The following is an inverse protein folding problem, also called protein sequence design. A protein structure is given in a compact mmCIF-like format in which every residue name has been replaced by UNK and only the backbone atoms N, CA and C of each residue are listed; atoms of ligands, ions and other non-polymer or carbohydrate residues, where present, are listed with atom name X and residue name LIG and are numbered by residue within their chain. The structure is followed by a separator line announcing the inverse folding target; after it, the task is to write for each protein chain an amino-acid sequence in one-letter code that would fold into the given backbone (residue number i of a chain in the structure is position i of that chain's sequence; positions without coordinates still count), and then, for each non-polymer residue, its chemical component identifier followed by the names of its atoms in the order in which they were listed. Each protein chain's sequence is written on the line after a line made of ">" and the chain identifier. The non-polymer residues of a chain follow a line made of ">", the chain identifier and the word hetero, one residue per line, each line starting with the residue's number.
data_IF_475794605029
#
_entry.id   IF_475794605029
#
_cell.length_a   1.000
_cell.length_b   1.000
_cell.length_c   1.000
_cell.angle_alpha   90.00
_cell.angle_beta   90.00
_cell.angle_gamma   90.00
#
_symmetry.space_group_name_H-M   'P 1'
#
loop_
_entity.id
_entity.type
_entity.pdbx_description
1 polymer ?
#
# COMPACT_ATOMS: atom_id res chain seq x y z
N UNK A 1 25.86 20.28 -2.06
CA UNK A 1 25.74 18.73 -2.85
C UNK A 1 24.44 18.35 -3.51
N UNK A 2 23.99 18.66 -4.88
CA UNK A 2 22.81 18.50 -5.57
C UNK A 2 22.72 17.53 -6.25
N UNK A 3 21.88 16.21 -5.45
CA UNK A 3 21.66 15.13 -6.42
C UNK A 3 20.90 15.19 -7.48
N UNK A 4 21.28 15.47 -8.67
CA UNK A 4 19.88 15.20 -9.51
C UNK A 4 19.48 14.01 -10.15
N UNK A 5 19.38 12.70 -9.55
CA UNK A 5 19.01 11.78 -10.28
C UNK A 5 18.13 11.40 -11.51
N UNK A 6 18.69 11.57 -12.60
CA UNK A 6 18.00 11.53 -14.13
C UNK A 6 16.38 10.54 -13.94
N UNK A 7 15.34 11.47 -14.49
CA UNK A 7 14.34 10.74 -15.44
C UNK A 7 13.16 11.27 -14.27
N UNK A 8 12.37 12.19 -14.48
CA UNK A 8 11.19 12.39 -13.23
C UNK A 8 10.36 11.11 -13.37
N UNK A 9 10.40 10.56 -11.63
CA UNK A 9 9.45 9.90 -11.23
C UNK A 9 8.87 11.08 -10.12
N UNK A 10 7.55 10.97 -10.08
CA UNK A 10 6.61 12.08 -9.19
C UNK A 10 7.16 11.95 -8.16
N UNK A 11 7.21 12.88 -7.06
CA UNK A 11 6.97 13.37 -5.57
C UNK A 11 6.34 12.07 -5.03
N UNK A 12 6.52 11.16 -4.18
CA UNK A 12 5.87 10.05 -3.30
C UNK A 12 5.33 10.87 -2.39
N UNK A 13 3.89 10.64 -2.59
CA UNK A 13 2.45 11.41 -1.78
C UNK A 13 1.85 10.65 -0.59
N UNK A 14 1.76 9.26 -0.88
CA UNK A 14 1.32 8.37 -0.06
C UNK A 14 2.07 6.72 -0.72
N UNK A 15 1.85 6.48 0.68
CA UNK A 15 2.26 4.72 0.36
C UNK A 15 0.60 4.18 0.23
N UNK A 16 -0.31 3.17 -1.07
CA UNK A 16 -1.34 2.75 -0.67
C UNK A 16 -0.50 1.03 -1.13
N UNK A 17 -2.01 0.02 -0.19
CA UNK A 17 -2.05 -1.18 -0.30
C UNK A 17 -3.66 -1.51 -0.85
N UNK A 18 -3.71 -2.22 -1.84
CA UNK A 18 -4.71 -2.81 -2.57
C UNK A 18 -4.62 -4.08 -2.46
N UNK A 19 -5.80 -4.72 -2.61
CA UNK A 19 -6.15 -6.14 -2.73
C UNK A 19 -5.77 -6.00 -4.45
N UNK A 20 -5.57 -7.45 -5.13
CA UNK A 20 -5.71 -7.91 -6.39
C UNK A 20 -5.80 -9.46 -6.29
N UNK A 21 -5.95 -10.05 -7.59
CA UNK A 21 -6.38 -11.48 -7.51
C UNK A 21 -7.72 -11.28 -7.44
N UNK A 22 -8.44 -12.74 -7.50
CA UNK A 22 -9.81 -13.17 -7.15
C UNK A 22 -9.75 -14.60 -6.42
N UNK A 23 -10.58 -15.38 -6.55
CA UNK A 23 -10.65 -16.69 -5.71
C UNK A 23 -10.31 -17.82 -6.53
N UNK A 24 -9.79 -17.69 -7.75
CA UNK A 24 -9.48 -18.43 -8.57
C UNK A 24 -8.01 -18.34 -9.31
N UNK A 25 -7.15 -16.81 -8.80
CA UNK A 25 -6.69 -16.27 -9.12
C UNK A 25 -5.45 -16.07 -7.71
N UNK A 26 -6.10 -16.81 -6.55
CA UNK A 26 -5.43 -16.20 -5.29
C UNK A 26 -5.10 -14.86 -4.92
N UNK A 27 -5.34 -14.56 -3.55
CA UNK A 27 -5.53 -12.92 -3.48
C UNK A 27 -4.36 -12.83 -3.16
N UNK A 28 -4.02 -11.57 -3.65
CA UNK A 28 -2.94 -10.71 -2.70
C UNK A 28 -2.93 -9.39 -2.95
N UNK A 29 -1.57 -8.49 -1.65
CA UNK A 29 -1.80 -7.33 -1.90
C UNK A 29 -0.56 -6.52 -2.59
N UNK A 30 -0.93 -5.65 -3.52
CA UNK A 30 0.16 -4.64 -4.03
C UNK A 30 0.60 -3.57 -3.32
N UNK A 31 1.65 -3.09 -2.48
CA UNK A 31 1.66 -2.16 -2.29
C UNK A 31 2.44 -1.00 -3.21
N UNK A 32 1.76 -0.08 -3.08
CA UNK A 32 2.20 1.20 -4.53
C UNK A 32 2.35 2.38 -3.64
N UNK A 33 3.80 3.09 -4.14
CA UNK A 33 4.10 4.22 -4.26
C UNK A 33 2.80 5.14 -5.45
N UNK A 34 2.25 6.16 -4.72
CA UNK A 34 1.57 6.91 -5.49
C UNK A 34 2.10 8.69 -5.25
N UNK A 35 2.34 9.22 -6.50
CA UNK A 35 3.66 10.26 -7.18
C UNK A 35 2.44 10.90 -7.34
N UNK A 36 3.23 12.38 -7.10
CA UNK A 36 2.69 13.74 -7.33
C UNK A 36 3.13 14.66 -8.38
N UNK A 37 3.18 15.01 -9.39
CA UNK A 37 4.10 16.06 -10.71
C UNK A 37 4.79 14.60 -11.18
N UNK A 38 4.02 13.83 -12.12
CA UNK A 38 2.95 13.22 -12.75
C UNK A 38 2.58 12.52 -11.38
N UNK A 39 0.94 12.82 -11.48
CA UNK A 39 0.50 11.47 -10.49
C UNK A 39 0.03 10.13 -10.89
N UNK A 40 0.95 9.24 -10.67
CA UNK A 40 1.33 7.98 -10.97
C UNK A 40 1.81 7.07 -10.32
N UNK A 41 1.06 6.00 -10.54
CA UNK A 41 0.90 4.49 -9.39
C UNK A 41 2.07 3.63 -9.55
N UNK A 42 3.42 3.81 -8.76
CA UNK A 42 4.38 2.58 -8.71
C UNK A 42 3.75 1.18 -8.09
N UNK A 43 4.41 -0.08 -8.46
CA UNK A 43 4.15 -1.12 -7.58
C UNK A 43 5.91 -1.26 -7.02
N UNK A 44 5.51 -1.53 -5.65
CA UNK A 44 6.80 -1.54 -4.77
C UNK A 44 7.00 -3.17 -4.42
N UNK A 45 5.72 -3.61 -4.24
CA UNK A 45 6.01 -5.08 -4.07
C UNK A 45 4.37 -5.70 -4.35
N UNK A 46 4.68 -7.36 -3.92
CA UNK A 46 3.38 -7.94 -4.11
C UNK A 46 3.38 -8.80 -2.71
N UNK A 47 2.45 -8.97 -2.55
CA UNK A 47 2.63 -10.05 -1.05
C UNK A 47 1.48 -11.35 -1.17
N UNK A 48 2.22 -12.01 -1.00
CA UNK A 48 1.44 -13.54 -1.51
C UNK A 48 1.17 -13.73 0.18
N UNK A 49 -0.62 -14.49 0.58
CA UNK A 49 -0.63 -15.03 1.65
C UNK A 49 0.53 -16.05 2.19
N UNK A 50 1.03 -16.64 0.64
CA UNK A 50 2.09 -18.20 1.36
C UNK A 50 3.87 -16.98 2.29
N UNK A 51 4.14 -16.00 1.40
CA UNK A 51 5.32 -15.35 1.83
C UNK A 51 4.82 -14.50 2.97
N UNK A 52 3.69 -13.73 3.46
CA UNK A 52 3.50 -13.20 4.58
C UNK A 52 3.57 -14.18 5.73
N UNK A 53 2.99 -15.63 5.28
CA UNK A 53 3.13 -16.08 6.72
C UNK A 53 4.54 -17.06 7.22
N UNK A 54 5.86 -16.81 5.88
CA UNK A 54 6.29 -17.10 6.35
C UNK A 54 7.00 -15.83 7.13
N UNK A 55 6.61 -14.75 7.06
CA UNK A 55 7.17 -13.39 7.45
C UNK A 55 6.84 -13.26 8.74
N UNK A 56 5.38 -13.36 8.98
CA UNK A 56 5.17 -13.47 10.44
C UNK A 56 5.43 -14.41 11.46
N UNK A 57 6.31 -15.31 11.15
CA UNK A 57 6.40 -17.04 11.59
C UNK A 57 4.95 -17.27 12.10
N UNK A 58 5.02 -18.69 11.78
CA UNK A 58 3.82 -19.93 12.05
C UNK A 58 3.35 -19.68 13.40
N UNK A 59 2.68 -18.11 13.90
CA UNK A 59 2.28 -18.05 14.91
C UNK A 59 0.71 -18.23 14.25
N UNK A 60 0.15 -19.32 14.34
CA UNK A 60 -1.55 -19.45 14.41
C UNK A 60 -1.83 -18.71 15.59
N UNK A 61 -1.69 -17.21 15.87
CA UNK A 61 -2.18 -16.49 16.43
C UNK A 61 -3.63 -16.50 15.43
N UNK A 62 -4.72 -16.61 16.67
CA UNK A 62 -6.25 -17.10 15.77
C UNK A 62 -7.06 -16.09 15.44
N UNK A 63 -6.32 -14.93 15.06
CA UNK A 63 -6.50 -13.78 14.10
C UNK A 63 -7.77 -14.19 13.05
N UNK A 64 -8.99 -13.58 12.67
CA UNK A 64 -9.64 -14.17 11.60
C UNK A 64 -9.15 -13.27 10.39
N UNK A 65 -8.57 -12.52 10.43
CA UNK A 65 -7.93 -11.83 9.25
C UNK A 65 -6.27 -12.48 8.20
N UNK A 66 -6.45 -12.04 7.36
CA UNK A 66 -6.11 -12.79 6.17
C UNK A 66 -4.39 -12.31 6.38
N UNK A 67 -3.26 -13.19 6.10
CA UNK A 67 -2.17 -12.95 6.71
C UNK A 67 -1.68 -11.67 5.66
N UNK A 68 -2.05 -11.69 4.23
CA UNK A 68 -1.32 -10.88 3.21
C UNK A 68 -1.55 -9.59 4.21
N UNK A 69 -3.02 -9.17 4.70
CA UNK A 69 -3.41 -7.82 4.67
C UNK A 69 -2.37 -7.31 6.32
N UNK A 70 -2.01 -8.61 7.01
CA UNK A 70 -1.01 -8.14 8.73
C UNK A 70 0.35 -7.64 8.04
N UNK A 71 0.82 -8.69 7.14
CA UNK A 71 2.20 -8.43 6.92
C UNK A 71 2.31 -7.06 5.80
N UNK A 72 0.86 -6.59 4.75
CA UNK A 72 1.22 -5.40 4.19
C UNK A 72 0.94 -4.61 5.18
N UNK A 73 0.06 -4.61 5.96
CA UNK A 73 -0.13 -3.24 7.02
C UNK A 73 1.40 -2.59 8.08
N UNK A 74 1.90 -3.85 8.50
CA UNK A 74 3.14 -3.67 9.03
C UNK A 74 4.10 -3.23 8.00
N UNK A 75 4.36 -3.64 6.61
CA UNK A 75 5.07 -3.42 5.96
C UNK A 75 4.86 -1.90 5.42
N UNK A 76 3.94 -1.58 4.83
CA UNK A 76 3.68 -0.65 4.71
C UNK A 76 3.36 0.81 5.14
N UNK A 77 3.05 0.36 6.44
CA UNK A 77 2.94 1.60 7.56
C UNK A 77 4.49 1.71 7.83
N UNK A 78 5.55 0.93 8.32
CA UNK A 78 6.62 1.25 8.28
C UNK A 78 7.57 1.82 7.27
N UNK A 79 7.29 1.58 5.77
CA UNK A 79 7.60 2.27 4.64
C UNK A 79 6.81 3.42 4.45
N UNK A 80 5.91 4.10 5.15
CA UNK A 80 5.26 5.06 4.81
C UNK A 80 5.78 6.15 6.15
N UNK A 81 5.97 5.93 7.40
CA UNK A 81 6.52 5.90 8.28
C UNK A 81 8.01 6.94 7.97
N UNK A 82 8.93 5.70 7.66
CA UNK A 82 10.57 6.23 7.10
C UNK A 82 10.27 7.15 5.73
N UNK A 83 8.78 7.41 4.78
CA UNK A 83 9.26 8.46 3.95
C UNK A 83 8.61 9.50 4.49
N UNK A 84 7.79 9.62 5.74
CA UNK A 84 7.02 10.68 6.27
C UNK A 84 5.68 10.74 5.12
N UNK A 85 5.13 10.06 4.47
CA UNK A 85 3.87 9.61 3.90
C UNK A 85 2.60 9.37 4.55
N UNK A 86 1.31 9.67 4.58
CA UNK A 86 0.34 8.88 4.55
C UNK A 86 0.63 7.22 3.93
N UNK A 87 0.22 6.56 4.84
CA UNK A 87 -0.27 5.09 4.24
C UNK A 87 -2.00 4.75 4.50
N UNK A 88 -2.63 4.52 2.95
CA UNK A 88 -3.70 3.52 3.30
C UNK A 88 -3.77 2.49 2.78
N UNK A 89 -4.62 2.08 3.54
CA UNK A 89 -5.81 0.50 3.06
C UNK A 89 -6.67 0.53 3.27
N UNK A 90 -7.42 0.13 2.46
CA UNK A 90 -9.04 0.62 2.53
C UNK A 90 -10.06 -0.85 3.22
N UNK A 91 -9.47 -1.83 2.72
CA UNK A 91 -9.90 -3.36 3.47
C UNK A 91 -8.80 -4.07 4.00
N UNK A 92 -8.02 -3.92 5.28
CA UNK A 92 -6.74 -4.61 5.40
C UNK A 92 -7.30 -5.92 6.17
N UNK A 93 -8.81 -6.20 6.15
CA UNK A 93 -9.24 -7.27 6.98
C UNK A 93 -9.75 -8.17 6.06
N UNK A 94 -10.30 -8.00 5.07
CA UNK A 94 -11.05 -9.02 3.96
C UNK A 94 -11.01 -8.39 2.33
N UNK A 95 -10.24 -9.43 1.32
CA UNK A 95 -9.96 -9.48 0.22
C UNK A 95 -10.67 -8.21 -0.94
N UNK A 96 -10.85 -7.61 -0.58
CA UNK A 96 -11.69 -6.40 -1.78
C UNK A 96 -10.98 -5.49 -2.79
N UNK A 97 -11.22 -5.85 -4.22
CA UNK A 97 -10.04 -5.22 -5.08
C UNK A 97 -11.59 -4.25 -5.56
N UNK A 98 -12.05 -3.91 -5.45
CA UNK A 98 -13.04 -3.06 -5.27
C UNK A 98 -13.00 -1.35 -4.52
N UNK A 99 -12.32 -2.18 -3.54
CA UNK A 99 -11.89 -0.95 -2.62
C UNK A 99 -11.84 0.62 -3.23
N UNK A 100 -12.12 1.74 -2.10
CA UNK A 100 -11.98 2.70 -3.01
C UNK A 100 -10.78 3.06 -2.18
N UNK A 101 -9.91 3.85 -3.68
CA UNK A 101 -8.82 3.99 -3.88
C UNK A 101 -8.85 5.81 -3.06
N UNK A 102 -7.30 5.65 -2.74
CA UNK A 102 -6.54 6.98 -1.91
C UNK A 102 -7.09 7.98 -2.99
N UNK A 103 -7.12 9.20 -2.34
CA UNK A 103 -7.08 10.09 -3.43
C UNK A 103 -6.73 10.99 -2.60
N UNK A 104 -5.99 12.14 -2.93
CA UNK A 104 -5.12 13.49 -2.26
C UNK A 104 -6.26 14.16 -1.52
N UNK A 105 -6.19 14.47 -0.35
CA UNK A 105 -7.08 15.85 0.18
C UNK A 105 -6.19 16.79 -0.18
N UNK A 106 -7.13 17.31 -1.92
CA UNK A 106 -7.11 18.47 -1.72
C UNK A 106 -7.55 19.15 -0.80
N UNK A 107 -6.83 19.97 0.32
CA UNK A 107 -7.42 20.84 1.59
C UNK A 107 -8.72 21.71 0.47
N UNK A 108 -9.59 21.52 0.76
CA UNK A 108 -10.53 22.18 0.26
C UNK A 108 -10.75 23.94 0.08
N UNK A 109 -9.93 24.78 -0.89
CA UNK A 109 -10.09 26.43 -0.08
C UNK A 109 -11.39 26.30 0.66
N UNK A 110 -11.34 27.24 1.79
CA UNK A 110 -11.71 28.37 2.54
C UNK A 110 -13.28 28.84 1.65
N UNK A 111 -13.85 28.37 1.33
CA UNK A 111 -14.92 29.78 -0.03
C UNK A 111 -14.63 30.39 1.07
N UNK A 112 -14.64 31.73 0.20
CA UNK A 112 -15.47 33.09 0.34
C UNK A 112 -14.85 34.07 1.70
#
# INVERSE_FOLDING_TARGET
>A
MAYRAGGAAGRIVAIEAIWDGDTVHDWFLRLLAVTAEPAEEHVLATIYASTAKRYLGEDEDGSTRHPAGIATERAGSGLAAHLSVPFHFASPDMPDDEAPRWQPTTLSEPGL
#
